data_IF_310784483321
#
_entry.id   IF_310784483321
#
_cell.length_a   1.000
_cell.length_b   1.000
_cell.length_c   1.000
_cell.angle_alpha   90.00
_cell.angle_beta   90.00
_cell.angle_gamma   90.00
#
_symmetry.space_group_name_H-M   'P 1'
#
loop_
_entity.id
_entity.type
_entity.pdbx_description
1 polymer ?
#
# COMPACT_ATOMS: atom_id res chain seq x y z
N UNK A 1 2.79 9.94 -25.70
CA UNK A 1 2.45 8.92 -25.26
C UNK A 1 0.81 9.27 -24.61
N UNK A 2 0.34 8.22 -25.13
CA UNK A 2 -1.28 8.48 -25.48
C UNK A 2 -1.66 7.63 -23.90
N UNK A 3 -3.10 8.07 -24.06
CA UNK A 3 -3.65 7.89 -22.35
C UNK A 3 -3.59 6.57 -22.41
N UNK A 4 -3.90 5.82 -23.10
CA UNK A 4 -3.51 4.12 -23.31
C UNK A 4 -2.17 3.54 -22.45
N UNK A 5 -0.89 4.39 -22.74
CA UNK A 5 0.15 3.83 -22.34
C UNK A 5 0.09 4.52 -20.95
N UNK A 6 -0.53 5.32 -20.79
CA UNK A 6 -0.87 5.93 -18.86
C UNK A 6 -1.83 4.88 -18.08
N UNK A 7 -2.81 4.05 -19.10
CA UNK A 7 -3.96 3.85 -18.23
C UNK A 7 -2.97 1.84 -18.09
N UNK A 8 -2.14 1.70 -18.80
CA UNK A 8 -0.89 0.72 -18.92
C UNK A 8 -0.25 0.50 -17.35
N UNK A 9 0.11 2.08 -17.04
CA UNK A 9 0.91 2.51 -16.06
C UNK A 9 0.02 2.03 -15.04
N UNK A 10 -0.96 3.16 -14.68
CA UNK A 10 -1.87 2.81 -13.62
C UNK A 10 -2.37 1.12 -13.33
N UNK A 11 -2.71 0.70 -14.79
CA UNK A 11 -2.76 -0.90 -14.25
C UNK A 11 -1.19 -1.82 -13.89
N UNK A 12 -0.36 -1.44 -14.10
CA UNK A 12 0.88 -1.86 -13.26
C UNK A 12 0.98 -1.82 -12.09
N UNK A 13 1.02 -0.49 -12.04
CA UNK A 13 0.84 0.03 -10.24
C UNK A 13 -0.09 -0.37 -9.51
N UNK A 14 -0.93 -0.95 -9.88
CA UNK A 14 -2.06 -1.33 -8.81
C UNK A 14 -2.01 -2.77 -8.98
N UNK A 15 -1.46 -3.49 -9.86
CA UNK A 15 -0.96 -4.86 -9.82
C UNK A 15 0.17 -4.89 -9.10
N UNK A 16 1.26 -3.96 -8.96
CA UNK A 16 1.98 -4.08 -7.98
C UNK A 16 2.28 -3.94 -6.79
N UNK A 17 1.55 -2.96 -6.46
CA UNK A 17 1.27 -2.42 -4.85
C UNK A 17 -0.06 -3.73 -4.28
N UNK A 18 -1.25 -4.28 -5.38
CA UNK A 18 -2.03 -5.18 -4.26
C UNK A 18 -1.81 -6.27 -4.41
N UNK A 19 -0.38 -6.74 -5.27
CA UNK A 19 0.73 -7.55 -4.89
C UNK A 19 1.50 -7.85 -4.01
N UNK A 20 2.07 -6.76 -3.57
CA UNK A 20 3.35 -6.84 -2.56
C UNK A 20 1.90 -6.81 -1.19
N UNK A 21 1.12 -5.96 -1.30
CA UNK A 21 -0.25 -6.55 0.10
C UNK A 21 -0.83 -7.57 0.03
N UNK A 22 -0.38 -8.31 -1.13
CA UNK A 22 -1.33 -9.91 -0.82
C UNK A 22 -0.95 -10.70 0.50
N UNK A 23 0.61 -10.37 0.99
CA UNK A 23 1.29 -11.17 1.89
C UNK A 23 1.05 -10.66 3.36
N UNK A 24 0.21 -11.16 4.18
CA UNK A 24 0.28 -10.87 5.41
C UNK A 24 1.67 -10.28 6.07
N UNK A 25 2.54 -10.89 5.78
CA UNK A 25 4.11 -10.51 6.44
C UNK A 25 4.39 -8.82 6.29
N UNK A 26 3.69 -8.70 4.66
CA UNK A 26 4.15 -7.22 4.41
C UNK A 26 3.00 -6.31 4.82
N UNK A 27 2.10 -6.63 4.63
CA UNK A 27 1.21 -5.92 5.22
C UNK A 27 1.50 -5.09 6.25
N UNK A 28 2.35 -6.76 7.38
CA UNK A 28 2.47 -6.39 9.35
C UNK A 28 3.40 -5.22 8.87
N UNK A 29 4.73 -5.58 8.10
CA UNK A 29 5.90 -4.48 7.93
C UNK A 29 5.66 -3.12 7.64
N UNK A 30 4.16 -2.96 6.92
CA UNK A 30 4.34 -1.52 6.80
C UNK A 30 3.62 -0.89 7.92
N UNK A 31 2.83 -1.74 8.48
CA UNK A 31 1.92 -1.23 9.91
C UNK A 31 2.83 -1.50 10.79
N UNK A 32 4.17 -1.94 10.91
CA UNK A 32 4.81 -1.20 12.30
C UNK A 32 6.33 0.21 11.78
N UNK A 33 5.83 0.39 10.62
CA UNK A 33 6.64 1.16 9.61
C UNK A 33 5.52 2.39 10.53
N UNK A 34 4.69 2.21 9.78
CA UNK A 34 3.75 3.33 10.27
C UNK A 34 3.80 3.58 11.49
N UNK A 35 3.57 2.84 12.68
CA UNK A 35 3.30 2.75 13.83
C UNK A 35 4.84 3.53 14.66
N UNK A 36 5.86 3.73 13.79
CA UNK A 36 7.31 3.86 14.62
C UNK A 36 7.48 5.19 13.54
N UNK A 37 6.67 5.90 13.44
CA UNK A 37 6.69 7.32 12.54
C UNK A 37 7.19 7.31 11.36
N UNK A 38 6.94 6.19 10.31
CA UNK A 38 7.31 6.04 9.02
C UNK A 38 9.16 5.37 8.50
N UNK A 39 9.78 5.56 9.55
CA UNK A 39 11.25 4.95 9.46
C UNK A 39 12.02 4.13 10.37
N UNK A 40 12.11 3.36 10.21
CA UNK A 40 13.15 2.32 11.07
C UNK A 40 14.19 1.48 9.96
N UNK A 41 15.01 1.37 10.95
CA UNK A 41 16.49 0.59 10.80
C UNK A 41 16.12 -0.73 10.47
N UNK A 42 17.12 -1.20 9.30
CA UNK A 42 17.30 -2.94 9.10
C UNK A 42 17.60 -3.66 10.59
N UNK A 43 18.24 -3.23 11.25
CA UNK A 43 17.96 -3.87 13.03
C UNK A 43 17.16 -3.99 13.05
N UNK A 44 16.56 -2.37 13.41
CA UNK A 44 15.06 -3.05 13.93
C UNK A 44 14.33 -3.72 13.46
N UNK A 45 13.73 -3.78 12.56
CA UNK A 45 12.81 -4.47 11.42
C UNK A 45 13.47 -5.98 11.68
N UNK A 46 14.60 -6.05 12.24
CA UNK A 46 15.27 -7.63 12.36
C UNK A 46 14.88 -7.87 13.24
N UNK A 47 14.93 -6.96 14.29
CA UNK A 47 14.45 -7.68 15.05
C UNK A 47 13.18 -7.92 15.77
N UNK A 48 12.09 -7.39 15.11
CA UNK A 48 11.02 -7.46 15.62
C UNK A 48 10.46 -8.28 15.13
N UNK A 49 10.65 -8.92 14.10
CA UNK A 49 9.84 -10.12 12.99
C UNK A 49 10.63 -10.99 13.44
N UNK A 50 9.76 -12.45 13.39
CA UNK A 50 10.39 -13.63 13.66
C UNK A 50 11.25 -14.58 12.79
N UNK A 51 10.32 -13.95 11.48
CA UNK A 51 11.47 -13.99 9.98
C UNK A 51 12.74 -14.43 10.00
N UNK A 52 13.29 -15.17 9.25
CA UNK A 52 15.28 -14.96 8.86
C UNK A 52 15.15 -13.75 8.43
N UNK A 53 16.38 -12.90 8.47
CA UNK A 53 16.64 -11.71 8.07
C UNK A 53 16.46 -12.25 6.31
N UNK A 54 17.69 -13.20 5.54
CA UNK A 54 17.09 -13.59 4.17
C UNK A 54 15.58 -13.57 3.79
N UNK A 55 14.59 -13.92 4.77
CA UNK A 55 13.10 -13.91 4.42
C UNK A 55 12.48 -12.49 4.12
N UNK A 56 12.63 -11.74 5.51
CA UNK A 56 12.16 -10.33 6.01
C UNK A 56 12.92 -9.59 4.44
N UNK A 57 14.25 -9.73 4.46
CA UNK A 57 14.59 -8.62 3.09
C UNK A 57 14.20 -9.21 1.93
N UNK A 58 14.03 -10.08 1.73
CA UNK A 58 12.57 -10.70 0.51
C UNK A 58 11.51 -9.62 0.50
N UNK A 59 11.11 -9.74 1.64
CA UNK A 59 9.96 -8.95 1.97
C UNK A 59 9.74 -7.67 1.78
N UNK A 60 11.02 -7.23 2.32
CA UNK A 60 11.15 -5.84 2.08
C UNK A 60 11.79 -5.25 0.46
N UNK A 61 12.02 -6.40 -0.23
CA UNK A 61 12.32 -6.01 -1.43
C UNK A 61 11.15 -5.61 -2.43
N UNK A 62 9.99 -6.81 -1.82
CA UNK A 62 8.81 -6.56 -2.39
C UNK A 62 8.29 -5.24 -2.69
N UNK A 63 8.38 -5.04 -1.53
CA UNK A 63 7.63 -3.25 -1.00
C UNK A 63 8.67 -2.52 -1.71
N UNK A 64 10.09 -2.80 -1.67
CA UNK A 64 10.70 -1.44 -2.10
C UNK A 64 10.41 -1.73 -4.02
N UNK A 65 10.17 -2.68 -4.01
CA UNK A 65 9.68 -2.75 -5.89
C UNK A 65 8.91 -2.17 -6.22
N UNK A 66 7.81 -2.46 -5.41
CA UNK A 66 6.06 -1.64 -5.43
C UNK A 66 6.40 -0.30 -5.34
N UNK A 67 7.33 0.13 -4.92
CA UNK A 67 7.55 1.61 -4.43
C UNK A 67 6.69 2.18 -2.90
N UNK A 68 6.45 0.76 -2.33
CA UNK A 68 5.43 1.32 -0.78
C UNK A 68 6.92 1.56 0.06
N UNK A 69 7.75 1.56 -0.05
CA UNK A 69 8.83 1.82 1.13
C UNK A 69 10.25 2.26 0.25
N UNK A 70 11.14 2.99 0.72
CA UNK A 70 12.46 3.60 -0.10
C UNK A 70 12.97 3.27 1.54
N UNK A 71 14.37 2.97 0.96
CA UNK A 71 15.77 3.13 1.72
C UNK A 71 16.61 3.95 1.52
N UNK A 72 17.43 4.29 2.88
CA UNK A 72 17.85 5.57 2.82
C UNK A 72 19.15 4.90 4.07
N UNK A 73 20.46 5.60 2.84
CA UNK A 73 21.60 5.61 4.01
C UNK A 73 21.85 5.89 5.36
N UNK A 74 21.82 6.19 6.43
CA UNK A 74 21.84 6.69 7.35
C UNK A 74 22.93 6.51 8.55
N UNK A 75 24.92 6.70 8.11
CA UNK A 75 25.73 6.38 8.95
C UNK A 75 25.83 4.55 8.36
N UNK A 76 26.26 3.92 8.96
CA UNK A 76 26.18 2.34 8.58
C UNK A 76 24.78 2.07 8.82
N UNK A 77 23.93 2.24 9.17
CA UNK A 77 22.39 1.82 8.84
C UNK A 77 21.55 2.28 8.04
N UNK A 78 21.18 1.30 7.25
CA UNK A 78 19.63 0.93 6.42
C UNK A 78 18.41 1.54 6.82
N UNK A 79 18.08 2.88 6.52
CA UNK A 79 16.81 3.16 7.40
C UNK A 79 15.33 2.63 6.21
N UNK A 80 14.40 2.40 6.26
CA UNK A 80 13.03 1.48 5.36
C UNK A 80 12.42 2.69 5.54
N UNK A 81 11.77 3.47 4.88
CA UNK A 81 10.90 4.92 4.73
C UNK A 81 9.58 4.21 4.20
N UNK A 82 8.80 4.39 5.01
CA UNK A 82 7.38 4.44 4.84
C UNK A 82 6.59 5.41 3.92
N UNK A 83 6.30 5.35 2.25
CA UNK A 83 6.05 6.10 1.32
C UNK A 83 4.24 5.90 1.24
N UNK A 84 3.52 6.59 1.95
CA UNK A 84 2.56 6.75 2.50
C UNK A 84 1.30 7.17 1.70
N UNK A 85 1.89 8.75 1.01
CA UNK A 85 1.31 8.81 -0.37
C UNK A 85 1.63 8.00 -1.64
N UNK A 86 2.63 6.98 -1.81
CA UNK A 86 1.92 6.22 -2.99
C UNK A 86 1.17 5.23 -2.31
N UNK A 87 1.21 4.28 -1.40
CA UNK A 87 0.26 3.52 -0.85
C UNK A 87 -1.11 4.20 -0.88
N UNK A 88 -1.61 5.25 -0.54
CA UNK A 88 -2.49 6.35 -0.65
C UNK A 88 -3.51 6.43 -1.99
N UNK A 89 -2.22 6.87 -2.59
CA UNK A 89 -2.81 7.27 -3.77
C UNK A 89 -3.37 5.78 -4.91
N UNK A 90 -2.24 4.83 -4.57
CA UNK A 90 -2.70 3.52 -5.73
C UNK A 90 -3.65 2.92 -5.31
N UNK A 91 -3.63 2.50 -3.75
CA UNK A 91 -4.94 1.90 -3.04
C UNK A 91 -6.06 2.83 -3.48
N UNK A 92 -6.04 4.05 -3.14
CA UNK A 92 -7.36 4.95 -3.30
C UNK A 92 -7.58 4.82 -4.52
N UNK A 93 -6.88 5.14 -6.04
CA UNK A 93 -6.94 5.09 -7.25
C UNK A 93 -8.15 4.09 -7.27
N UNK A 94 -8.02 2.78 -6.77
CA UNK A 94 -8.73 1.77 -7.33
C UNK A 94 -10.21 1.87 -6.26
N UNK A 95 -9.88 2.44 -5.41
CA UNK A 95 -10.90 2.40 -4.19
C UNK A 95 -12.40 3.47 -4.56
N UNK A 96 -11.65 3.96 -5.19
CA UNK A 96 -12.78 5.07 -5.76
C UNK A 96 -13.82 4.64 -6.67
N UNK A 97 -13.42 3.42 -7.19
CA UNK A 97 -14.75 2.77 -7.74
C UNK A 97 -16.14 2.50 -7.24
N UNK A 98 -15.77 2.11 -5.19
CA UNK A 98 -16.54 1.81 -5.05
C UNK A 98 -17.38 3.00 -4.13
N UNK A 99 -16.79 4.07 -4.24
CA UNK A 99 -16.92 5.16 -3.47
C UNK A 99 -18.55 5.32 -3.19
N UNK A 100 -19.25 5.28 -1.97
CA UNK A 100 -20.86 5.68 -1.48
C UNK A 100 -21.36 6.96 -2.18
N UNK A 101 -20.38 7.82 -2.53
CA UNK A 101 -20.55 9.31 -2.10
C UNK A 101 -21.22 9.37 -3.48
N UNK A 102 -19.89 9.07 -4.49
CA UNK A 102 -20.20 8.96 -6.20
C UNK A 102 -21.52 8.40 -6.67
N UNK A 103 -21.57 7.21 -6.33
CA UNK A 103 -22.65 6.79 -6.56
C UNK A 103 -24.06 7.64 -6.09
N UNK A 104 -23.87 8.08 -5.19
CA UNK A 104 -24.92 8.79 -4.68
C UNK A 104 -25.60 9.84 -5.37
N UNK A 105 -24.32 10.57 -6.03
CA UNK A 105 -24.19 11.67 -6.63
C UNK A 105 -25.27 11.48 -8.01
N UNK A 106 -24.38 10.12 -8.85
CA UNK A 106 -25.22 9.84 -10.00
C UNK A 106 -26.49 9.14 -9.94
N UNK A 107 -26.92 8.35 -9.20
CA UNK A 107 -28.08 8.24 -8.66
C UNK A 107 -29.27 8.60 -8.18
N UNK A 108 -28.39 10.14 -7.66
CA UNK A 108 -29.92 10.88 -7.13
C UNK A 108 -30.45 10.37 -5.97
N UNK A 109 -30.08 9.54 -5.32
CA UNK A 109 -30.64 9.62 -4.07
C UNK A 109 -31.50 8.09 -4.27
N UNK A 110 -31.05 7.05 -4.91
CA UNK A 110 -31.99 6.21 -5.27
C UNK A 110 -31.76 5.03 -4.23
N UNK A 111 -32.39 3.74 -4.26
CA UNK A 111 -32.55 2.84 -3.03
C UNK A 111 -30.65 2.43 -2.67
N UNK A 112 -29.68 2.36 -3.39
CA UNK A 112 -28.51 2.20 -2.84
C UNK A 112 -28.62 2.36 -1.47
N UNK A 113 -28.87 3.71 -0.92
CA UNK A 113 -28.32 3.58 0.37
C UNK A 113 -29.32 2.64 1.18
N UNK A 114 -30.33 2.09 0.51
CA UNK A 114 -31.28 1.41 1.75
C UNK A 114 -30.31 -0.13 1.56
N UNK A 115 -29.55 -0.24 0.52
CA UNK A 115 -29.39 -1.65 0.30
C UNK A 115 -28.01 -1.46 1.01
N UNK A 116 -27.18 -0.14 1.34
CA UNK A 116 -26.19 -0.26 2.39
C UNK A 116 -26.75 -0.37 3.34
N UNK A 117 -27.55 0.37 4.15
CA UNK A 117 -28.25 0.60 5.88
C UNK A 117 -28.23 -1.18 6.17
N UNK A 118 -29.08 -1.62 4.64
CA UNK A 118 -29.71 -3.16 5.63
C UNK A 118 -28.61 -4.56 5.58
N UNK A 119 -27.40 -3.59 5.22
CA UNK A 119 -26.73 -4.85 5.53
C UNK A 119 -25.80 -4.96 6.30
N UNK A 120 -25.68 -5.12 7.55
CA UNK A 120 -25.16 -4.47 8.39
C UNK A 120 -25.61 -5.31 9.22
#
# INVERSE_FOLDING_TARGET
MSLMSRGMKELEDIDAVFGALAHASRRHILVVLNARGGRVSAGDIAARFSCSWPTTSRHLRVLLEAGLVNVERSGREWIYVLQTERLNAVTGSWLKWFDPKEEQNVEAGNSVRLVSASRR
#
